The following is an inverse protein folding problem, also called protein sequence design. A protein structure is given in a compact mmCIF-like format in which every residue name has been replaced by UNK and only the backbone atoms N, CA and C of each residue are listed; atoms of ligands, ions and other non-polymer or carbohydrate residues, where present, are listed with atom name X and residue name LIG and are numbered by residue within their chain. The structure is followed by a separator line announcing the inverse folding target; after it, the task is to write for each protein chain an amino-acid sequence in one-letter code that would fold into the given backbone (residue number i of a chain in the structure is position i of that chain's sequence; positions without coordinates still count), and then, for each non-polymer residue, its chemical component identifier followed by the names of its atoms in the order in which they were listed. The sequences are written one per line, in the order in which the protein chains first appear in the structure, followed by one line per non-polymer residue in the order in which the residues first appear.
data_IF_518098638500
#
_entry.id   IF_518098638500
#
_cell.length_a   1.000
_cell.length_b   1.000
_cell.length_c   1.000
_cell.angle_alpha   90.00
_cell.angle_beta   90.00
_cell.angle_gamma   90.00
#
_symmetry.space_group_name_H-M   'P 1'
#
loop_
_entity.id
_entity.type
_entity.pdbx_description
1 polymer ?
#
# COMPACT_ATOMS: atom_id res chain seq x y z
N UNK A 1 -9.04 4.24 50.47
CA UNK A 1 -7.62 4.78 51.41
C UNK A 1 -7.17 5.98 50.06
N UNK A 2 -7.36 7.50 50.56
CA UNK A 2 -7.76 8.32 49.10
C UNK A 2 -6.10 8.76 49.50
N UNK A 3 -5.61 9.44 47.94
CA UNK A 3 -4.43 10.29 48.93
C UNK A 3 -4.61 11.02 47.64
N UNK A 4 -4.90 12.53 47.86
CA UNK A 4 -4.82 13.70 47.26
C UNK A 4 -3.55 14.31 47.71
N UNK A 5 -2.90 14.60 46.15
CA UNK A 5 -1.64 15.30 46.29
C UNK A 5 -2.10 17.07 45.87
N UNK A 6 -1.87 17.80 47.02
CA UNK A 6 -1.96 19.04 46.96
C UNK A 6 -0.81 19.99 46.60
N UNK A 7 -0.92 20.87 45.20
CA UNK A 7 -0.21 21.47 45.09
C UNK A 7 -0.12 22.86 45.52
N UNK A 8 0.59 23.59 46.59
CA UNK A 8 0.58 24.76 46.95
C UNK A 8 1.22 25.70 46.01
N UNK A 9 0.18 26.88 45.89
CA UNK A 9 0.88 28.31 45.27
C UNK A 9 1.54 28.57 45.95
N UNK A 10 2.56 29.24 45.52
CA UNK A 10 3.72 30.60 45.95
C UNK A 10 3.52 31.72 45.09
N UNK A 11 2.97 33.06 45.77
CA UNK A 11 3.62 34.38 45.24
C UNK A 11 4.78 35.11 45.84
N UNK A 12 4.94 35.37 44.41
CA UNK A 12 5.70 36.74 44.96
C UNK A 12 6.91 37.04 44.29
N UNK A 13 7.42 37.59 43.23
CA UNK A 13 8.13 38.64 43.42
C UNK A 13 8.14 39.82 42.04
N UNK A 14 7.42 41.04 42.46
CA UNK A 14 7.72 41.91 41.24
C UNK A 14 8.94 42.49 41.63
N UNK A 15 9.72 42.71 40.38
CA UNK A 15 10.98 43.65 40.29
C UNK A 15 10.75 44.16 38.73
N UNK A 16 10.51 45.74 38.81
CA UNK A 16 10.26 46.97 37.60
C UNK A 16 11.81 46.85 37.61
N UNK A 17 12.16 47.08 36.81
CA UNK A 17 13.72 48.25 35.75
C UNK A 17 13.67 48.41 34.40
N UNK A 18 13.48 49.70 34.85
CA UNK A 18 12.97 50.82 33.36
C UNK A 18 14.36 50.37 32.52
N UNK A 19 13.64 50.68 31.04
CA UNK A 19 14.73 51.84 30.61
C UNK A 19 15.34 50.83 29.35
N UNK A 20 15.38 50.91 27.99
CA UNK A 20 15.97 50.52 26.97
C UNK A 20 14.96 50.20 25.94
N UNK A 21 14.48 51.62 25.24
CA UNK A 21 14.45 51.75 24.01
C UNK A 21 15.27 51.17 23.04
N UNK A 22 14.91 50.01 22.48
CA UNK A 22 15.15 49.41 20.81
C UNK A 22 13.70 49.15 20.05
N UNK A 23 14.09 49.96 19.30
CA UNK A 23 12.62 49.92 18.14
C UNK A 23 12.71 48.61 17.10
N UNK A 24 11.97 47.62 17.84
CA UNK A 24 12.56 46.27 16.85
C UNK A 24 11.18 46.91 15.50
N UNK A 25 11.91 47.03 14.65
CA UNK A 25 11.15 47.20 13.46
C UNK A 25 10.45 45.94 13.03
N UNK A 26 9.15 45.90 13.04
CA UNK A 26 8.58 44.25 12.48
C UNK A 26 9.16 44.04 11.26
N UNK A 27 9.42 42.44 11.30
CA UNK A 27 9.81 42.10 10.09
C UNK A 27 8.75 42.27 8.71
N UNK A 28 8.99 42.66 8.02
CA UNK A 28 8.59 42.86 7.00
C UNK A 28 7.50 41.10 6.63
N UNK A 29 6.22 41.26 6.89
CA UNK A 29 5.38 39.61 6.26
C UNK A 29 5.34 39.58 4.73
N UNK A 30 6.38 39.17 4.16
CA UNK A 30 6.76 38.77 2.71
C UNK A 30 6.32 37.31 3.06
N UNK A 31 5.21 37.24 3.01
CA UNK A 31 4.77 35.87 2.91
C UNK A 31 4.97 35.31 1.59
N UNK A 32 6.05 35.08 1.30
CA UNK A 32 6.54 34.04 0.19
C UNK A 32 5.15 33.24 0.60
N UNK A 33 4.43 33.27 -0.52
CA UNK A 33 3.66 32.45 -1.35
C UNK A 33 4.53 30.98 -1.90
N UNK A 34 5.26 30.21 -1.35
CA UNK A 34 6.05 29.30 -2.04
C UNK A 34 5.09 28.29 -2.17
N UNK A 35 4.89 28.26 -3.50
CA UNK A 35 4.41 27.34 -4.25
C UNK A 35 4.57 26.30 -3.89
N UNK A 36 3.64 25.75 -3.14
CA UNK A 36 3.63 24.05 -2.52
C UNK A 36 4.12 23.51 -4.31
N UNK A 37 4.99 23.27 -4.46
CA UNK A 37 5.55 22.45 -5.82
C UNK A 37 4.74 20.60 -5.39
N UNK A 38 3.85 20.95 -6.30
CA UNK A 38 3.28 19.58 -6.08
C UNK A 38 4.18 18.62 -6.31
N UNK A 39 4.62 18.19 -5.20
CA UNK A 39 5.70 16.46 -5.31
C UNK A 39 5.47 15.64 -6.16
N UNK A 40 6.02 15.30 -7.19
CA UNK A 40 5.40 14.35 -8.08
C UNK A 40 4.52 13.36 -7.50
N UNK A 41 3.57 13.22 -7.63
CA UNK A 41 2.72 12.21 -7.04
C UNK A 41 3.61 10.76 -7.97
N UNK A 42 4.31 10.30 -6.70
CA UNK A 42 5.20 9.18 -7.10
C UNK A 42 3.53 8.04 -8.27
N UNK A 43 4.13 8.01 -9.06
CA UNK A 43 2.76 7.63 -10.10
C UNK A 43 2.99 5.68 -10.08
N UNK A 44 1.62 5.26 -8.88
CA UNK A 44 1.40 3.99 -8.01
C UNK A 44 1.88 3.58 -9.47
N UNK A 45 2.60 2.46 -9.44
CA UNK A 45 2.60 1.58 -10.19
C UNK A 45 1.92 0.56 -10.43
N UNK A 46 0.75 0.47 -10.83
CA UNK A 46 -0.40 -0.94 -11.56
C UNK A 46 0.46 -1.81 -11.99
N UNK A 47 0.41 -2.45 -11.49
CA UNK A 47 0.96 -3.86 -12.51
C UNK A 47 -0.05 -5.02 -12.46
N UNK A 48 0.06 -5.91 -13.37
CA UNK A 48 -0.44 -7.47 -13.14
C UNK A 48 0.18 -8.40 -12.43
N UNK A 49 0.24 -8.97 -11.20
CA UNK A 49 0.56 -10.17 -10.71
C UNK A 49 0.35 -11.53 -11.40
N UNK A 50 1.20 -12.34 -11.69
CA UNK A 50 1.01 -13.09 -12.43
C UNK A 50 1.71 -14.62 -11.58
N UNK A 51 0.45 -15.44 -12.02
CA UNK A 51 1.10 -17.13 -11.40
C UNK A 51 2.19 -17.85 -12.56
N UNK A 52 2.89 -18.44 -12.06
CA UNK A 52 4.01 -19.37 -12.74
C UNK A 52 3.59 -19.76 -13.89
N UNK A 53 2.30 -19.97 -13.96
CA UNK A 53 1.25 -20.61 -15.31
C UNK A 53 0.68 -19.43 -16.35
N UNK A 54 1.52 -18.45 -16.34
CA UNK A 54 1.44 -17.12 -16.62
C UNK A 54 -0.21 -16.69 -16.95
N UNK A 55 -0.75 -17.14 -16.27
CA UNK A 55 -2.31 -16.45 -15.79
C UNK A 55 -1.95 -14.91 -14.57
N UNK A 56 -2.69 -14.19 -14.93
CA UNK A 56 -2.69 -12.93 -13.84
C UNK A 56 -3.51 -13.10 -12.91
N UNK A 57 -3.63 -12.78 -11.63
CA UNK A 57 -4.37 -12.75 -10.69
C UNK A 57 -5.51 -12.20 -10.95
N UNK A 58 -7.03 -12.40 -10.95
CA UNK A 58 -8.04 -11.38 -11.20
C UNK A 58 -8.79 -11.67 -10.26
N UNK A 59 -9.63 -10.33 -9.83
CA UNK A 59 -11.08 -10.75 -8.89
C UNK A 59 -12.04 -10.42 -9.86
N UNK A 60 -12.83 -11.43 -9.43
CA UNK A 60 -14.54 -11.40 -10.11
C UNK A 60 -15.80 -12.04 -9.52
N UNK A 61 -16.80 -11.02 -9.10
CA UNK A 61 -17.74 -11.60 -8.12
C UNK A 61 -16.99 -11.60 -6.78
N UNK A 62 -16.16 -10.97 -6.11
CA UNK A 62 -15.53 -11.26 -4.77
C UNK A 62 -14.57 -12.15 -5.23
N UNK A 63 -14.63 -12.88 -5.87
CA UNK A 63 -13.51 -14.20 -5.82
C UNK A 63 -12.55 -13.54 -6.25
N UNK A 64 -10.74 -14.36 -5.81
CA UNK A 64 -10.17 -14.40 -6.66
C UNK A 64 -9.29 -15.59 -7.26
N UNK A 65 -8.94 -15.21 -8.80
CA UNK A 65 -9.03 -16.40 -9.21
C UNK A 65 -7.62 -15.78 -10.32
N UNK A 66 -6.96 -17.09 -11.33
CA UNK A 66 -5.98 -17.20 -12.22
C UNK A 66 -6.71 -16.81 -13.53
N UNK A 67 -6.71 -15.93 -14.51
CA UNK A 67 -7.37 -15.49 -15.18
C UNK A 67 -6.40 -15.33 -16.50
N UNK A 68 -6.88 -15.57 -17.65
CA UNK A 68 -5.69 -14.81 -19.03
C UNK A 68 -5.62 -13.46 -18.56
N UNK A 69 -4.60 -13.02 -18.76
CA UNK A 69 -4.50 -11.58 -18.80
C UNK A 69 -4.71 -10.96 -19.89
N UNK A 70 -5.38 -9.63 -19.63
CA UNK A 70 -6.48 -9.11 -20.26
C UNK A 70 -6.02 -7.41 -20.49
N UNK A 71 -5.34 -7.25 -18.97
CA UNK A 71 -4.91 -5.77 -18.78
C UNK A 71 -5.93 -4.79 -18.53
N UNK A 72 -7.18 -5.39 -18.09
CA UNK A 72 -7.99 -4.74 -17.20
C UNK A 72 -7.89 -4.23 -15.85
N UNK A 73 -8.52 -3.27 -15.31
CA UNK A 73 -8.67 -2.67 -13.63
C UNK A 73 -8.94 -3.87 -12.35
N UNK A 74 -9.45 -4.90 -13.15
CA UNK A 74 -10.03 -6.20 -12.21
C UNK A 74 -8.55 -7.04 -12.36
N UNK A 75 -7.35 -6.92 -12.33
CA UNK A 75 -6.10 -7.75 -12.33
C UNK A 75 -5.03 -6.66 -12.26
N UNK A 76 -5.26 -5.33 -12.18
CA UNK A 76 -3.86 -3.92 -11.90
C UNK A 76 -4.26 -4.18 -10.43
N UNK A 77 -3.18 -5.11 -10.08
CA UNK A 77 -2.43 -4.85 -8.35
C UNK A 77 -1.11 -3.57 -7.86
N UNK A 78 -1.01 -3.02 -7.01
CA UNK A 78 -0.33 -2.08 -6.14
C UNK A 78 0.17 -2.56 -4.97
N UNK A 79 1.72 -3.03 -4.92
CA UNK A 79 2.07 -3.05 -3.84
C UNK A 79 2.21 -1.72 -2.91
N UNK A 80 2.03 -1.66 -2.01
CA UNK A 80 2.04 -0.93 -1.37
C UNK A 80 2.44 -1.11 0.55
N UNK A 81 3.59 -0.80 1.00
CA UNK A 81 4.15 -1.70 2.08
C UNK A 81 3.61 -2.60 2.94
N UNK A 82 3.24 -3.82 2.16
CA UNK A 82 2.82 -4.65 2.23
C UNK A 82 1.13 -5.13 2.53
N UNK A 83 0.46 -4.00 1.69
CA UNK A 83 -0.60 -4.14 1.27
C UNK A 83 -0.79 -4.71 -0.58
N UNK A 84 -1.44 -5.57 -0.14
CA UNK A 84 -1.87 -5.92 -2.38
C UNK A 84 -2.92 -5.56 -2.53
N UNK A 85 -2.69 -3.84 -3.29
CA UNK A 85 -4.23 -3.46 -3.35
C UNK A 85 -4.78 -3.27 -4.91
N UNK A 86 -5.97 -3.30 -4.58
CA UNK A 86 -6.66 -3.73 -6.30
C UNK A 86 -7.71 -2.49 -5.88
N UNK A 87 -7.73 -1.19 -6.41
CA UNK A 87 -7.73 0.04 -6.75
C UNK A 87 -8.11 1.00 -4.83
N UNK A 88 -9.15 1.02 -4.47
CA UNK A 88 -9.26 0.87 -2.91
C UNK A 88 -10.09 -0.39 -2.33
N UNK A 89 -9.37 -1.31 -2.65
CA UNK A 89 -9.83 -2.85 -1.93
C UNK A 89 -8.19 -3.22 -1.51
N UNK A 90 -7.87 -3.59 -0.55
CA UNK A 90 -6.94 -4.83 -0.45
C UNK A 90 -7.16 -6.29 -0.60
N UNK A 91 -6.41 -7.02 -0.81
CA UNK A 91 -6.16 -8.32 -0.26
C UNK A 91 -5.96 -9.02 0.75
N UNK A 92 -6.89 -9.51 1.10
CA UNK A 92 -6.17 -9.62 2.54
C UNK A 92 -6.74 -11.50 3.21
N UNK A 93 -6.18 -11.98 3.99
CA UNK A 93 -6.29 -13.15 4.47
C UNK A 93 -7.77 -13.04 5.19
N UNK A 94 -9.28 -13.75 4.63
CA UNK A 94 -10.24 -13.91 5.53
C UNK A 94 -10.16 -15.18 6.45
N UNK A 95 -9.39 -16.39 6.55
CA UNK A 95 -9.47 -17.12 7.27
C UNK A 95 -7.54 -17.96 6.81
N UNK A 96 -7.65 -18.54 7.70
CA UNK A 96 -6.53 -19.54 7.19
C UNK A 96 -6.50 -20.31 5.47
N UNK A 97 -7.31 -20.13 5.25
CA UNK A 97 -7.72 -21.38 3.64
C UNK A 97 -7.76 -20.24 2.27
N UNK A 98 -8.59 -19.25 3.07
CA UNK A 98 -9.25 -18.27 1.99
C UNK A 98 -8.55 -17.22 2.09
N UNK A 99 -8.37 -16.24 0.73
CA UNK A 99 -8.16 -14.43 0.54
C UNK A 99 -9.74 -13.98 -0.08
N UNK A 100 -9.76 -12.56 0.61
CA UNK A 100 -10.97 -11.98 0.34
C UNK A 100 -10.33 -10.56 -0.21
N UNK A 101 -11.11 -9.38 -0.75
CA UNK A 101 -11.05 -8.10 -1.16
C UNK A 101 -11.95 -7.81 -0.10
N UNK A 102 -11.13 -6.52 0.65
CA UNK A 102 -11.73 -5.97 1.77
C UNK A 102 -11.41 -4.51 1.70
N UNK A 103 -12.12 -3.52 2.44
CA UNK A 103 -11.23 -1.69 2.01
C UNK A 103 -10.03 -2.32 3.20
N UNK A 104 -8.99 -1.21 2.30
CA UNK A 104 -7.64 -1.24 3.26
C UNK A 104 -7.37 -0.71 4.63
N UNK A 105 -7.13 -1.16 5.15
CA UNK A 105 -6.62 -0.85 6.79
C UNK A 105 -5.61 -0.55 7.10
N UNK A 106 -5.04 -0.53 6.25
CA UNK A 106 -3.28 0.21 6.51
C UNK A 106 -2.47 -0.78 7.59
N UNK A 107 -3.02 -2.52 7.42
CA UNK A 107 -2.33 -3.64 8.21
C UNK A 107 -1.36 -4.10 6.99
N UNK A 108 0.22 -4.11 7.18
CA UNK A 108 0.54 -5.27 6.09
C UNK A 108 0.29 -6.47 6.62
N UNK A 109 -0.06 -7.27 5.49
CA UNK A 109 -0.17 -8.83 6.33
C UNK A 109 0.33 -9.63 4.90
N UNK A 110 0.99 -9.08 3.97
CA UNK A 110 1.86 -9.11 2.58
C UNK A 110 3.33 -9.27 2.98
N UNK A 111 4.02 -10.44 2.09
CA UNK A 111 5.54 -10.20 2.61
C UNK A 111 6.24 -11.03 1.24
N UNK A 112 7.07 -10.78 0.14
CA UNK A 112 7.48 -11.51 -0.87
C UNK A 112 8.68 -12.27 -0.07
N UNK A 113 8.64 -13.51 -0.16
CA UNK A 113 9.06 -14.28 0.37
C UNK A 113 10.07 -15.28 -1.13
N UNK A 114 11.11 -14.27 -1.74
CA UNK A 114 11.73 -14.31 -3.20
C UNK A 114 10.62 -14.27 -3.95
N UNK A 115 9.91 -15.74 -4.82
CA UNK A 115 8.51 -15.60 -5.18
C UNK A 115 7.40 -15.67 -4.80
N UNK A 116 7.38 -16.09 -3.33
CA UNK A 116 6.17 -15.71 -2.64
C UNK A 116 5.84 -14.90 -2.19
N UNK A 117 4.37 -15.27 -2.16
CA UNK A 117 3.50 -14.02 -1.19
C UNK A 117 3.10 -14.96 -0.28
N UNK A 118 3.82 -14.07 0.97
CA UNK A 118 3.30 -14.81 2.78
C UNK A 118 2.57 -14.05 3.28
N UNK A 119 1.41 -14.99 3.72
CA UNK A 119 0.42 -13.59 4.89
C UNK A 119 0.92 -14.16 5.92
N UNK A 120 1.32 -12.71 7.01
CA UNK A 120 2.25 -12.93 8.17
C UNK A 120 0.72 -12.86 8.94
N UNK A 121 -0.26 -12.45 9.04
CA UNK A 121 -1.65 -12.86 9.62
C UNK A 121 -1.98 -14.15 10.07
N UNK A 122 -2.04 -14.66 9.29
CA UNK A 122 -2.49 -16.41 9.30
C UNK A 122 -1.24 -17.34 9.17
N UNK A 123 0.32 -16.66 8.75
CA UNK A 123 1.45 -17.42 8.49
C UNK A 123 1.21 -18.66 7.52
N UNK A 124 0.79 -18.31 6.40
CA UNK A 124 0.08 -19.16 5.15
C UNK A 124 0.59 -17.65 3.70
N UNK A 125 0.97 -18.99 3.02
CA UNK A 125 0.65 -18.60 1.69
C UNK A 125 -0.01 -18.30 0.44
N UNK A 126 -0.04 -17.34 -0.48
CA UNK A 126 -0.91 -17.54 -1.48
C UNK A 126 -0.91 -19.03 -2.25
N UNK A 127 -1.71 -19.35 -2.72
CA UNK A 127 -1.40 -20.74 -3.33
C UNK A 127 -2.79 -20.38 -4.44
N UNK A 128 -2.55 -20.69 -5.85
CA UNK A 128 -2.99 -21.51 -6.88
C UNK A 128 -3.96 -22.71 -6.65
N UNK A 129 -5.23 -22.87 -6.28
CA UNK A 129 -5.80 -24.24 -5.71
C UNK A 129 -5.82 -25.38 -6.47
N UNK A 130 -5.49 -26.05 -6.10
CA UNK A 130 -5.26 -27.87 -7.14
C UNK A 130 -3.89 -27.77 -7.92
N UNK A 131 -3.24 -26.96 -7.78
CA UNK A 131 -1.82 -26.55 -8.33
C UNK A 131 -2.27 -26.86 -10.26
N UNK A 132 -3.33 -26.19 -10.41
CA UNK A 132 -4.11 -26.21 -11.56
C UNK A 132 -3.91 -25.00 -12.61
N UNK A 133 -2.89 -24.56 -13.30
CA UNK A 133 -2.90 -23.57 -14.28
C UNK A 133 -4.22 -23.69 -15.39
N UNK A 134 -5.49 -23.10 -14.99
CA UNK A 134 -6.21 -23.14 -16.11
C UNK A 134 -7.00 -21.73 -15.44
N UNK A 135 -7.74 -21.33 -16.29
CA UNK A 135 -8.78 -20.21 -16.10
C UNK A 135 -9.73 -20.49 -15.34
N UNK A 136 -9.89 -19.33 -14.44
CA UNK A 136 -10.73 -19.49 -13.65
C UNK A 136 -10.21 -20.56 -12.39
N UNK A 137 -9.48 -21.01 -11.78
CA UNK A 137 -8.75 -21.70 -10.89
C UNK A 137 -8.73 -20.49 -9.68
N UNK A 138 -9.44 -21.06 -8.31
CA UNK A 138 -9.56 -19.97 -7.38
C UNK A 138 -7.94 -20.02 -6.75
N UNK A 139 -7.83 -18.91 -6.58
CA UNK A 139 -6.65 -18.54 -5.31
C UNK A 139 -7.39 -18.35 -3.91
N UNK A 140 -6.10 -19.29 -3.17
CA UNK A 140 -6.33 -19.42 -1.65
C UNK A 140 -5.03 -19.35 -0.94
N UNK A 141 -5.40 -19.51 0.39
CA UNK A 141 -4.43 -19.39 1.53
C UNK A 141 -4.08 -21.17 1.79
N UNK A 142 -2.54 -21.64 1.84
CA UNK A 142 -2.25 -22.94 2.40
C UNK A 142 -1.31 -22.48 2.74
N UNK A 143 -0.52 -23.55 3.38
CA UNK A 143 1.26 -24.08 3.53
C UNK A 143 2.27 -23.45 2.82
N UNK A 144 3.15 -23.31 3.62
CA UNK A 144 4.09 -22.62 2.17
C UNK A 144 5.17 -23.95 2.18
N UNK A 145 4.74 -24.42 1.20
CA UNK A 145 5.59 -25.68 0.33
C UNK A 145 7.07 -25.27 -0.97
N UNK A 146 6.41 -24.27 -1.27
CA UNK A 146 7.47 -23.87 -2.32
C UNK A 146 6.93 -24.62 -3.71
N UNK A 147 5.69 -25.25 -4.10
CA UNK A 147 5.69 -25.31 -5.47
C UNK A 147 5.21 -24.16 -5.91
N UNK A 148 5.16 -24.76 -7.35
CA UNK A 148 5.31 -23.80 -8.26
C UNK A 148 3.65 -23.07 -8.75
N UNK A 149 2.92 -23.84 -8.01
CA UNK A 149 1.61 -22.76 -8.13
C UNK A 149 1.14 -21.87 -6.78
N UNK A 150 2.66 -21.59 -5.85
CA UNK A 150 2.94 -20.79 -4.49
C UNK A 150 4.23 -19.86 -5.22
N UNK A 151 4.58 -19.68 -6.40
CA UNK A 151 4.81 -19.08 -7.50
C UNK A 151 4.30 -17.58 -8.11
N UNK A 152 4.86 -16.48 -7.82
CA UNK A 152 4.13 -15.31 -8.29
C UNK A 152 5.41 -14.46 -8.92
N UNK A 153 5.08 -13.58 -9.61
CA UNK A 153 6.14 -12.39 -10.21
C UNK A 153 4.91 -11.37 -10.63
N UNK A 154 5.59 -10.12 -10.83
CA UNK A 154 5.29 -8.89 -11.54
C UNK A 154 4.94 -8.86 -12.36
N UNK A 155 4.17 -8.50 -13.69
CA UNK A 155 4.67 -8.61 -14.58
C UNK A 155 5.63 -7.16 -14.69
N UNK A 156 6.16 -7.28 -15.58
CA UNK A 156 7.67 -6.19 -15.90
C UNK A 156 6.51 -5.34 -16.87
N UNK A 157 6.45 -3.86 -17.02
CA UNK A 157 5.99 -2.95 -18.19
C UNK A 157 6.84 -3.31 -18.84
N UNK A 158 6.43 -3.57 -19.71
CA UNK A 158 6.76 -3.52 -21.76
C UNK A 158 7.29 -2.15 -21.72
N UNK A 159 8.79 -1.85 -21.84
CA UNK A 159 9.42 -0.63 -21.67
C UNK A 159 8.80 -0.24 -22.98
N UNK A 160 8.74 -0.86 -24.21
CA UNK A 160 8.22 -0.72 -25.57
C UNK A 160 6.58 0.02 -25.55
N UNK A 161 5.54 -0.47 -24.97
CA UNK A 161 4.76 -0.32 -24.75
C UNK A 161 4.33 0.98 -23.89
N UNK A 162 5.04 0.85 -22.88
CA UNK A 162 5.38 3.03 -22.74
C UNK A 162 5.39 3.78 -23.02
N UNK A 163 6.57 3.58 -24.29
CA UNK A 163 7.13 4.51 -25.39
C UNK A 163 5.88 4.91 -26.15
N UNK A 164 5.42 3.60 -26.86
CA UNK A 164 3.90 3.85 -27.79
C UNK A 164 2.86 4.85 -26.67
N UNK A 165 2.37 4.60 -25.28
CA UNK A 165 1.78 5.35 -24.66
C UNK A 165 1.96 6.97 -24.72
N UNK A 166 3.37 6.88 -24.66
CA UNK A 166 3.91 8.37 -24.37
C UNK A 166 4.03 8.76 -25.78
N UNK A 167 4.07 8.32 -26.99
CA UNK A 167 3.82 9.32 -28.21
C UNK A 167 2.52 8.99 -28.58
N UNK A 168 1.85 8.78 -28.54
CA UNK A 168 -0.18 8.59 -28.26
C UNK A 168 -0.47 9.97 -27.86
N UNK A 169 0.40 10.58 -26.59
CA UNK A 169 -0.19 12.15 -25.90
C UNK A 169 0.34 13.23 -26.32
N UNK A 170 0.94 13.30 -27.73
CA UNK A 170 1.68 14.28 -28.02
C UNK A 170 0.91 14.90 -29.22
N UNK A 171 -0.15 14.25 -29.92
CA UNK A 171 -1.15 14.76 -30.91
C UNK A 171 -2.10 15.70 -30.48
#
# INVERSE_FOLDING_TARGET
MNNKISFAYSPAMLAALLLGGCTIKPPSTDVMMGSIASQPQEERSLSPLLTSGDFCVAVSQQKVLAQPCSGKDDQLFEWDLGELRLQDLCLQAKNDTEVMLAPCDGQAQWEWQKDRLFNSKVSRCLDVAGRRHTPGTPLRLAECYGGANQSFSWQRPNPWLETLKKQSLTW
#
